data_IF_895643081133
#
_entry.id   IF_895643081133
#
_cell.length_a   1.000
_cell.length_b   1.000
_cell.length_c   1.000
_cell.angle_alpha   90.00
_cell.angle_beta   90.00
_cell.angle_gamma   90.00
#
_symmetry.space_group_name_H-M   'P 1'
#
loop_
_entity.id
_entity.type
_entity.pdbx_description
1 polymer ?
#
# COMPACT_ATOMS: atom_id res chain seq x y z
N UNK A 1 7.97 10.33 8.11
CA UNK A 1 7.63 12.12 7.45
C UNK A 1 8.06 11.58 6.08
N UNK A 2 9.32 11.59 5.70
CA UNK A 2 9.10 11.50 4.12
C UNK A 2 8.29 10.19 3.71
N UNK A 3 8.02 9.28 4.11
CA UNK A 3 7.33 8.15 3.51
C UNK A 3 6.10 8.74 3.02
N UNK A 4 5.26 9.25 3.78
CA UNK A 4 3.99 10.02 3.64
C UNK A 4 3.99 10.47 2.36
N UNK A 5 4.83 11.16 2.81
CA UNK A 5 4.85 12.46 1.12
C UNK A 5 4.77 11.09 -0.03
N UNK A 6 6.08 10.47 -0.48
CA UNK A 6 6.17 9.27 -1.49
C UNK A 6 4.94 8.79 -1.29
N UNK A 7 4.15 8.30 -0.32
CA UNK A 7 3.17 7.67 -0.62
C UNK A 7 2.02 8.54 -1.07
N UNK A 8 1.74 9.75 -0.86
CA UNK A 8 0.90 11.14 -1.27
C UNK A 8 1.19 11.00 -2.80
N UNK A 9 2.46 11.01 -3.45
CA UNK A 9 2.82 11.24 -4.80
C UNK A 9 2.76 10.04 -5.70
N UNK A 10 2.65 8.77 -4.88
CA UNK A 10 2.46 7.72 -5.74
C UNK A 10 0.53 7.44 -5.51
N UNK A 11 0.17 8.07 -4.57
CA UNK A 11 -1.43 7.78 -4.83
C UNK A 11 -1.70 8.62 -5.86
N UNK A 12 -1.32 9.89 -5.60
CA UNK A 12 -1.71 11.20 -6.87
C UNK A 12 -1.08 11.09 -7.96
N UNK A 13 -0.23 10.10 -8.69
CA UNK A 13 0.21 9.52 -9.78
C UNK A 13 -0.51 8.48 -10.17
N UNK A 14 -1.08 7.40 -9.73
CA UNK A 14 -2.05 6.29 -9.95
C UNK A 14 -3.43 7.01 -10.14
N UNK A 15 -3.71 8.42 -9.52
CA UNK A 15 -5.37 8.54 -9.07
C UNK A 15 -5.48 9.58 -10.58
N UNK A 16 -4.21 10.56 -11.21
CA UNK A 16 -4.30 10.92 -12.36
C UNK A 16 -4.24 10.18 -13.52
N UNK A 17 -3.81 9.02 -13.78
CA UNK A 17 -3.44 7.66 -14.53
C UNK A 17 -4.79 6.88 -14.45
N UNK A 18 -5.33 6.63 -13.37
CA UNK A 18 -6.71 6.33 -13.47
C UNK A 18 -7.86 7.18 -13.93
N UNK A 19 -7.86 8.53 -13.49
CA UNK A 19 -8.85 9.44 -14.39
C UNK A 19 -8.34 9.61 -15.74
N UNK A 20 -7.46 9.48 -16.07
CA UNK A 20 -6.88 9.52 -17.63
C UNK A 20 -7.83 8.62 -18.42
N UNK A 21 -7.19 7.05 -17.84
CA UNK A 21 -7.68 6.11 -18.34
C UNK A 21 -9.42 5.84 -18.39
N UNK A 22 -10.41 6.34 -17.11
CA UNK A 22 -11.71 6.80 -17.21
C UNK A 22 -12.22 7.06 -18.04
N UNK A 23 -11.53 8.25 -18.46
CA UNK A 23 -11.95 9.29 -19.16
C UNK A 23 -12.75 10.61 -18.31
N UNK A 24 -12.72 10.29 -17.11
CA UNK A 24 -14.05 11.02 -16.18
C UNK A 24 -12.89 11.46 -14.98
N UNK A 25 -12.76 13.38 -14.87
CA UNK A 25 -11.82 14.39 -14.18
C UNK A 25 -12.84 14.03 -12.89
N UNK A 26 -11.99 13.10 -11.73
CA UNK A 26 -12.80 13.09 -10.16
C UNK A 26 -11.89 14.01 -9.45
N UNK A 27 -12.64 15.07 -8.53
CA UNK A 27 -12.42 15.55 -7.80
C UNK A 27 -10.65 15.59 -7.31
N UNK A 28 -9.80 17.02 -7.30
CA UNK A 28 -8.83 16.48 -6.45
C UNK A 28 -8.95 15.92 -5.01
N UNK A 29 -7.44 15.29 -4.75
CA UNK A 29 -7.73 14.60 -3.57
C UNK A 29 -7.16 15.60 -2.71
N UNK A 30 -7.64 16.13 -1.32
CA UNK A 30 -6.91 16.49 -0.48
C UNK A 30 -5.87 15.84 0.65
N UNK A 31 -4.72 15.65 0.29
CA UNK A 31 -3.78 14.45 1.18
C UNK A 31 -3.66 15.31 2.92
N UNK A 32 -4.44 16.39 3.07
CA UNK A 32 -3.85 16.89 4.34
C UNK A 32 -5.38 16.58 5.08
N UNK A 33 -6.50 15.81 4.44
CA UNK A 33 -7.90 15.66 5.37
C UNK A 33 -7.99 14.14 4.88
N UNK A 34 -7.84 13.49 6.09
CA UNK A 34 -8.26 12.35 6.25
C UNK A 34 -9.14 12.00 5.46
N UNK A 35 -10.52 12.60 5.65
CA UNK A 35 -12.04 12.24 5.33
C UNK A 35 -11.88 12.16 3.48
N UNK A 36 -11.23 13.31 3.19
CA UNK A 36 -10.89 13.19 1.80
C UNK A 36 -10.29 12.12 0.94
N UNK A 37 -9.37 11.31 1.91
CA UNK A 37 -8.76 10.48 1.17
C UNK A 37 -9.54 9.73 1.39
N UNK A 38 -10.42 8.96 2.19
CA UNK A 38 -11.33 7.85 2.54
C UNK A 38 -12.56 8.06 1.83
N UNK A 39 -13.19 9.43 1.02
CA UNK A 39 -13.91 9.52 0.36
C UNK A 39 -13.43 9.38 -0.71
N UNK A 40 -12.32 9.63 -1.30
CA UNK A 40 -11.48 9.53 -2.56
C UNK A 40 -11.45 7.80 -2.90
N UNK A 41 -11.07 7.09 -1.61
CA UNK A 41 -11.08 5.95 -2.17
C UNK A 41 -12.20 4.86 -1.80
N UNK A 42 -13.22 5.70 -1.72
CA UNK A 42 -14.69 4.66 -1.42
C UNK A 42 -15.33 5.29 -2.66
N UNK A 43 -14.76 6.12 -3.60
CA UNK A 43 -15.36 6.59 -4.69
C UNK A 43 -14.74 5.56 -5.60
N UNK A 44 -13.78 5.45 -5.72
CA UNK A 44 -12.91 4.48 -6.49
C UNK A 44 -12.99 3.18 -6.49
N UNK A 45 -13.36 2.48 -5.12
CA UNK A 45 -14.25 1.59 -4.79
C UNK A 45 -15.66 1.12 -5.46
N UNK A 46 -16.28 2.35 -5.17
CA UNK A 46 -17.78 2.05 -5.97
C UNK A 46 -17.65 2.39 -7.05
N UNK A 47 -16.80 2.71 -7.76
CA UNK A 47 -17.11 2.57 -9.50
C UNK A 47 -15.72 1.66 -10.37
N UNK A 48 -15.61 0.80 -9.25
CA UNK A 48 -14.53 -0.50 -9.84
C UNK A 48 -15.72 -1.45 -9.08
N UNK A 49 -16.73 -1.91 -8.53
CA UNK A 49 -17.51 -2.62 -8.09
C UNK A 49 -18.76 -2.08 -8.85
N UNK A 50 -19.30 -0.73 -9.26
CA UNK A 50 -20.35 -0.42 -10.74
C UNK A 50 -19.77 -1.37 -11.27
N UNK A 51 -18.28 -1.06 -11.83
CA UNK A 51 -17.98 -1.77 -13.81
C UNK A 51 -17.84 -3.46 -13.75
N UNK A 52 -17.56 -3.54 -12.26
CA UNK A 52 -17.64 -5.09 -12.41
C UNK A 52 -19.34 -5.57 -12.35
N UNK A 53 -19.55 -5.18 -11.65
CA UNK A 53 -21.00 -5.16 -12.24
C UNK A 53 -21.33 -5.50 -13.42
N UNK A 54 -21.58 -4.34 -14.40
CA UNK A 54 -22.32 -3.49 -15.29
C UNK A 54 -20.88 -4.33 -16.60
N UNK A 55 -19.73 -4.90 -16.23
CA UNK A 55 -18.85 -6.01 -17.01
C UNK A 55 -18.62 -5.27 -18.04
N UNK A 56 -18.31 -3.72 -17.42
CA UNK A 56 -17.47 -2.48 -18.30
C UNK A 56 -15.96 -2.85 -18.08
N UNK A 57 -15.36 -2.57 -19.29
CA UNK A 57 -13.95 -2.59 -18.97
C UNK A 57 -13.28 -1.54 -18.12
N UNK A 58 -12.97 -2.02 -17.02
CA UNK A 58 -11.97 -0.61 -16.47
C UNK A 58 -10.61 -0.57 -16.33
N UNK A 59 -9.80 -0.13 -16.14
CA UNK A 59 -8.34 -0.52 -15.61
C UNK A 59 -8.47 -1.00 -14.09
N UNK A 60 -8.73 -2.81 -14.14
CA UNK A 60 -8.79 -3.35 -12.68
C UNK A 60 -6.96 -3.58 -12.16
N UNK A 61 -6.34 -3.42 -12.68
CA UNK A 61 -5.03 -3.92 -12.59
C UNK A 61 -4.84 -2.51 -11.84
N UNK A 62 -4.82 -1.42 -12.20
CA UNK A 62 -4.78 0.10 -12.05
C UNK A 62 -6.27 0.81 -10.83
N UNK A 63 -6.74 -0.14 -10.72
CA UNK A 63 -8.06 0.29 -9.88
C UNK A 63 -7.14 -0.35 -8.78
N UNK A 64 -7.22 -1.30 -8.36
CA UNK A 64 -6.37 -2.36 -7.59
C UNK A 64 -5.28 -1.87 -6.62
N UNK A 65 -4.43 -1.50 -7.75
CA UNK A 65 -2.91 -0.53 -7.26
C UNK A 65 -3.18 0.62 -6.81
N UNK A 66 -4.23 1.50 -7.27
CA UNK A 66 -4.61 2.49 -6.87
C UNK A 66 -5.27 2.38 -5.17
N UNK A 67 -6.05 1.08 -5.00
CA UNK A 67 -6.83 1.05 -3.72
C UNK A 67 -5.83 0.42 -2.97
N UNK A 68 -5.01 -0.39 -3.19
CA UNK A 68 -3.31 -0.42 -2.29
C UNK A 68 -2.79 0.81 -1.77
N UNK A 69 -2.89 1.96 -2.21
CA UNK A 69 -1.77 2.85 -2.28
C UNK A 69 -2.76 3.77 -1.60
N UNK A 70 -3.95 3.59 -1.38
CA UNK A 70 -4.37 4.37 -0.81
C UNK A 70 -5.06 3.60 0.90
N UNK A 71 -4.82 2.33 0.81
CA UNK A 71 -4.93 1.73 1.96
C UNK A 71 -3.79 2.01 3.11
N UNK A 72 -2.24 2.17 2.06
CA UNK A 72 -0.96 2.01 2.51
C UNK A 72 -0.94 3.64 3.28
N UNK A 73 -1.56 4.84 2.36
CA UNK A 73 -1.28 6.06 3.02
C UNK A 73 -2.59 6.04 3.86
N UNK A 74 -3.70 5.22 4.63
CA UNK A 74 -4.52 5.72 5.52
C UNK A 74 -3.83 5.22 6.67
N UNK A 75 -3.68 4.32 6.71
CA UNK A 75 -2.65 3.75 7.51
C UNK A 75 -1.45 4.54 8.50
N UNK A 76 -0.52 4.87 6.96
CA UNK A 76 0.33 5.89 7.33
C UNK A 76 -0.01 6.72 8.42
N UNK A 77 -1.20 7.18 7.91
CA UNK A 77 -1.73 8.34 8.55
C UNK A 77 -2.57 7.98 9.71
N UNK A 78 -3.21 6.97 10.11
CA UNK A 78 -3.66 6.40 11.82
C UNK A 78 -2.43 6.35 12.48
N UNK A 79 -0.85 6.73 11.95
CA UNK A 79 0.28 6.30 12.58
C UNK A 79 0.77 4.75 13.00
N UNK A 80 -0.12 4.12 11.77
CA UNK A 80 0.47 2.11 12.17
C UNK A 80 0.99 2.48 10.84
N UNK A 81 2.54 2.53 10.97
CA UNK A 81 3.00 2.19 9.33
C UNK A 81 3.32 0.64 9.06
N UNK A 82 2.33 -0.05 8.93
CA UNK A 82 2.45 -1.08 8.36
C UNK A 82 3.63 -1.95 7.68
N UNK A 83 3.75 -1.27 6.56
CA UNK A 83 5.24 -1.36 5.78
C UNK A 83 6.80 -1.49 6.65
N UNK A 84 6.99 -0.26 7.79
CA UNK A 84 7.58 0.04 9.01
C UNK A 84 7.97 -0.95 10.04
N UNK A 85 6.67 -1.42 10.00
CA UNK A 85 6.47 -2.80 11.30
C UNK A 85 6.39 -4.31 10.80
N UNK A 86 6.00 -4.42 9.06
CA UNK A 86 6.42 -5.74 8.55
C UNK A 86 7.57 -5.79 7.85
N UNK A 87 8.73 -4.75 7.96
CA UNK A 87 9.74 -4.57 7.59
C UNK A 87 10.57 -4.80 9.06
N UNK A 88 10.00 -4.17 10.30
CA UNK A 88 10.91 -4.77 11.40
C UNK A 88 10.35 -6.06 11.90
N UNK A 89 9.66 -6.38 11.48
CA UNK A 89 8.84 -7.53 12.21
C UNK A 89 9.72 -9.03 11.55
N UNK A 90 9.65 -8.68 9.72
CA UNK A 90 10.88 -9.65 9.15
C UNK A 90 12.34 -9.41 9.73
N UNK A 91 12.83 -8.10 9.53
CA UNK A 91 13.99 -7.74 10.40
C UNK A 91 14.22 -8.53 11.59
N UNK A 92 13.30 -8.40 12.18
CA UNK A 92 13.47 -9.34 13.60
C UNK A 92 13.51 -11.00 13.74
N UNK A 93 12.44 -11.33 12.34
CA UNK A 93 12.42 -12.81 12.27
C UNK A 93 13.85 -13.03 11.36
N UNK A 94 14.28 -12.20 10.86
CA UNK A 94 15.79 -12.37 10.19
C UNK A 94 17.01 -12.88 11.36
N UNK A 95 16.79 -11.85 12.26
CA UNK A 95 17.36 -11.69 13.73
C UNK A 95 17.26 -12.97 14.32
N UNK A 96 16.61 -13.47 14.46
CA UNK A 96 16.26 -14.84 14.99
C UNK A 96 16.22 -16.00 14.47
N UNK A 97 16.21 -15.90 13.02
CA UNK A 97 16.95 -17.37 11.92
C UNK A 97 18.05 -17.10 12.38
N UNK A 98 19.07 -16.08 12.21
CA UNK A 98 20.12 -15.76 12.14
C UNK A 98 20.86 -16.60 13.74
N UNK A 99 20.13 -16.10 14.93
CA UNK A 99 20.59 -16.30 16.04
C UNK A 99 20.96 -17.97 16.55
N UNK A 100 19.49 -18.54 15.40
CA UNK A 100 19.36 -20.38 15.78
C UNK A 100 20.33 -20.79 14.67
N UNK A 101 20.88 -20.11 13.50
CA UNK A 101 21.35 -20.94 12.63
C UNK A 101 23.43 -20.09 13.54
N UNK A 102 23.07 -20.00 14.58
CA UNK A 102 24.66 -19.58 15.03
C UNK A 102 24.97 -20.41 16.50
N UNK A 103 23.82 -21.58 16.64
CA UNK A 103 23.91 -22.09 17.69
C UNK A 103 24.25 -23.64 17.27
N UNK A 104 23.98 -23.61 16.11
CA UNK A 104 23.98 -25.05 15.84
C UNK A 104 25.58 -25.26 13.89
N UNK A 105 26.63 -24.91 15.10
CA UNK A 105 27.78 -25.47 14.34
C UNK A 105 28.22 -26.19 16.00
N UNK A 106 28.19 -27.94 16.13
CA UNK A 106 28.53 -28.42 16.67
C UNK A 106 30.17 -28.48 16.33
N UNK A 107 30.79 -28.45 16.95
CA UNK A 107 32.37 -28.48 17.00
C UNK A 107 32.71 -29.52 16.44
N UNK A 108 32.99 -29.16 15.10
CA UNK A 108 34.16 -30.54 15.02
C UNK A 108 35.43 -30.84 16.06
N UNK A 109 35.25 -31.35 16.97
CA UNK A 109 37.17 -32.10 17.34
C UNK A 109 36.60 -33.56 17.99
N UNK A 110 37.20 -34.31 17.57
CA UNK A 110 38.49 -35.23 17.26
C UNK A 110 38.63 -35.81 18.91
N UNK A 111 37.83 -37.24 18.77
CA UNK A 111 39.18 -37.95 19.74
C UNK A 111 38.78 -39.61 19.26
#
# INVERSE_FOLDING_TARGET
>A
MKRIKEVQQKVESLYNEYNAAVGKQRPALDFDSLESIEKGFQAIFNADARATRNKTSLPKALSLELRKSFADLLLLMDGKDLVGDKLKAAAKAEKEAAAKAAEEVPESKIA
#
